data_IF_100690783455
#
_entry.id   IF_100690783455
#
_cell.length_a   1.000
_cell.length_b   1.000
_cell.length_c   1.000
_cell.angle_alpha   90.00
_cell.angle_beta   90.00
_cell.angle_gamma   90.00
#
_symmetry.space_group_name_H-M   'P 1'
#
loop_
_entity.id
_entity.type
_entity.pdbx_description
1 polymer ?
#
# COMPACT_ATOMS: atom_id res chain seq x y z
N UNK A 1 -16.53 0.01 -27.13
CA UNK A 1 -16.75 1.21 -26.79
C UNK A 1 -15.96 1.24 -25.52
N UNK A 2 -15.09 2.20 -25.71
CA UNK A 2 -13.95 2.49 -24.71
C UNK A 2 -14.58 3.73 -23.81
N UNK A 3 -14.83 3.29 -22.60
CA UNK A 3 -15.12 4.10 -21.41
C UNK A 3 -13.94 4.93 -21.12
N UNK A 4 -13.86 5.41 -21.34
CA UNK A 4 -12.55 6.55 -20.72
C UNK A 4 -13.24 7.04 -19.81
N UNK A 5 -12.99 6.25 -18.36
CA UNK A 5 -13.38 6.87 -17.22
C UNK A 5 -12.14 7.83 -16.88
N UNK A 6 -12.63 8.80 -16.69
CA UNK A 6 -11.79 10.04 -16.38
C UNK A 6 -11.27 9.81 -14.93
N UNK A 7 -10.21 10.09 -14.49
CA UNK A 7 -9.74 9.65 -12.90
C UNK A 7 -10.36 10.54 -11.61
N UNK A 8 -11.06 11.60 -12.24
CA UNK A 8 -12.12 12.50 -11.66
C UNK A 8 -13.98 11.41 -11.45
N UNK A 9 -14.09 10.61 -12.08
CA UNK A 9 -15.05 9.81 -11.64
C UNK A 9 -14.86 8.61 -11.55
N UNK A 10 -13.77 8.09 -10.97
CA UNK A 10 -13.04 6.80 -10.19
C UNK A 10 -13.67 7.14 -8.54
N UNK A 11 -14.46 5.79 -8.22
CA UNK A 11 -14.87 5.94 -6.91
C UNK A 11 -13.23 5.89 -5.93
N UNK A 12 -13.90 6.25 -4.84
CA UNK A 12 -12.54 6.03 -3.48
C UNK A 12 -11.99 4.31 -3.80
N UNK A 13 -13.04 3.54 -3.73
CA UNK A 13 -12.79 2.25 -3.49
C UNK A 13 -12.08 1.47 -5.15
N UNK A 14 -12.31 2.20 -6.09
CA UNK A 14 -12.18 1.86 -7.43
C UNK A 14 -10.17 2.55 -7.32
N UNK A 15 -10.39 3.45 -7.20
CA UNK A 15 -8.50 4.09 -6.60
C UNK A 15 -7.91 2.96 -5.51
N UNK A 16 -8.70 2.87 -4.99
CA UNK A 16 -7.57 1.75 -3.60
C UNK A 16 -7.43 0.47 -4.02
N UNK A 17 -8.49 -0.22 -5.42
CA UNK A 17 -8.70 -1.25 -6.49
C UNK A 17 -7.47 -1.35 -7.11
N UNK A 18 -7.12 -0.65 -8.26
CA UNK A 18 -6.61 -0.24 -8.83
C UNK A 18 -5.20 0.77 -9.17
N UNK A 19 -4.91 0.70 -7.35
CA UNK A 19 -3.63 1.59 -6.99
C UNK A 19 -2.64 0.34 -7.33
N UNK A 20 -1.67 0.89 -8.40
CA UNK A 20 -0.08 0.31 -8.34
C UNK A 20 0.97 1.52 -8.12
N UNK A 21 1.91 0.92 -8.17
CA UNK A 21 3.15 1.78 -7.57
C UNK A 21 4.00 2.36 -9.31
N UNK A 22 3.80 3.44 -9.02
CA UNK A 22 4.02 4.19 -10.63
C UNK A 22 5.78 4.01 -10.78
N UNK A 23 5.55 3.73 -11.94
CA UNK A 23 7.17 3.69 -12.44
C UNK A 23 8.54 5.05 -11.78
N UNK A 24 9.47 4.53 -10.91
CA UNK A 24 10.13 5.36 -10.22
C UNK A 24 9.34 6.14 -9.06
N UNK A 25 8.15 5.96 -9.01
CA UNK A 25 7.43 6.26 -7.20
C UNK A 25 8.67 5.72 -6.19
N UNK A 26 8.87 6.65 -4.92
CA UNK A 26 8.99 6.48 -4.44
C UNK A 26 7.86 5.85 -3.02
N UNK A 27 9.20 4.44 -2.66
CA UNK A 27 7.92 3.27 -1.71
C UNK A 27 7.29 3.96 -0.95
N UNK A 28 7.61 5.07 0.02
CA UNK A 28 6.99 5.58 0.95
C UNK A 28 6.05 6.90 0.36
N UNK A 29 6.06 7.23 -0.66
CA UNK A 29 5.03 7.98 -1.80
C UNK A 29 4.16 7.31 -1.76
N UNK A 30 4.52 5.68 -2.22
CA UNK A 30 3.55 4.77 -2.98
C UNK A 30 2.59 4.31 -1.67
N UNK A 31 3.16 4.27 -0.25
CA UNK A 31 2.91 3.55 1.09
C UNK A 31 1.58 5.13 1.43
N UNK A 32 1.70 5.84 1.06
CA UNK A 32 1.05 7.32 1.95
C UNK A 32 -0.05 7.71 0.91
N UNK A 33 0.24 7.02 -0.55
CA UNK A 33 -0.82 7.39 -1.39
C UNK A 33 -2.24 6.47 -1.04
N UNK A 34 -1.42 4.96 -1.31
CA UNK A 34 -2.52 3.58 -0.87
C UNK A 34 -3.60 4.24 0.64
N UNK A 35 -3.04 4.28 1.40
CA UNK A 35 -3.47 4.75 3.01
C UNK A 35 -4.11 5.92 2.62
N UNK A 36 -3.95 6.71 2.02
CA UNK A 36 -4.96 8.34 1.30
C UNK A 36 -6.52 7.75 0.63
N UNK A 37 -5.73 6.76 -0.44
CA UNK A 37 -7.08 5.99 -0.93
C UNK A 37 -8.05 5.22 -0.10
N UNK A 38 -7.15 4.30 1.00
CA UNK A 38 -8.13 3.52 1.92
C UNK A 38 -8.54 4.31 2.89
N UNK A 39 -8.64 5.29 3.29
CA UNK A 39 -8.85 6.37 4.00
C UNK A 39 -10.52 6.96 3.38
N UNK A 40 -9.87 7.31 1.92
CA UNK A 40 -11.12 7.93 1.12
C UNK A 40 -12.23 7.03 0.57
N UNK A 41 -11.95 5.88 1.14
CA UNK A 41 -12.64 4.27 1.02
C UNK A 41 -13.55 3.69 2.23
N UNK A 42 -13.31 4.52 3.07
CA UNK A 42 -13.49 4.24 4.55
C UNK A 42 -13.01 2.53 5.08
N UNK A 43 -11.63 2.37 4.50
CA UNK A 43 -10.83 1.25 4.91
C UNK A 43 -10.37 1.27 6.40
N UNK A 44 -10.76 0.49 7.67
CA UNK A 44 -10.04 0.33 8.60
C UNK A 44 -8.67 -0.28 9.00
N UNK A 45 -8.28 0.12 7.76
CA UNK A 45 -6.89 -0.78 7.52
C UNK A 45 -5.35 -0.46 8.71
N UNK A 46 -6.17 0.74 9.62
CA UNK A 46 -4.92 1.14 10.72
C UNK A 46 -4.99 0.20 12.10
N UNK A 47 -5.95 -0.52 11.80
CA UNK A 47 -6.42 -1.60 12.88
C UNK A 47 -6.20 -3.00 12.61
N UNK A 48 -5.33 -3.39 13.86
CA UNK A 48 -4.61 -4.83 13.00
C UNK A 48 -6.33 -6.02 12.95
N UNK A 49 -5.86 -7.36 12.59
CA UNK A 49 -7.06 -7.50 11.99
C UNK A 49 -7.30 -8.51 10.35
N UNK A 50 -8.82 -8.72 9.87
CA UNK A 50 -8.69 -9.73 8.65
C UNK A 50 -8.34 -7.97 7.87
N UNK A 51 -8.94 -7.15 8.14
CA UNK A 51 -9.02 -5.87 7.29
C UNK A 51 -7.66 -4.99 6.62
N UNK A 52 -6.59 -5.00 7.88
CA UNK A 52 -5.31 -4.66 7.79
C UNK A 52 -4.63 -5.50 7.54
N UNK A 53 -4.76 -6.83 7.67
CA UNK A 53 -3.67 -7.61 6.64
C UNK A 53 -4.25 -7.82 5.01
N UNK A 54 -5.79 -7.57 5.19
CA UNK A 54 -5.91 -7.45 3.32
C UNK A 54 -5.07 -6.13 2.78
N UNK A 55 -5.06 -5.27 3.68
CA UNK A 55 -4.51 -3.68 3.04
C UNK A 55 -3.14 -3.95 3.09
N UNK A 56 -2.07 -4.26 3.69
CA UNK A 56 -0.62 -4.86 4.09
C UNK A 56 -0.33 -5.73 2.97
N UNK A 57 -1.06 -7.21 2.58
CA UNK A 57 -0.98 -7.62 1.42
C UNK A 57 -1.09 -6.92 -0.08
N UNK A 58 -2.22 -6.19 0.40
CA UNK A 58 -2.17 -5.09 -1.59
C UNK A 58 -1.33 -4.40 -1.62
N UNK A 59 -0.40 -3.62 -0.43
CA UNK A 59 0.51 -3.02 -0.58
C UNK A 59 1.65 -3.64 -1.46
N UNK A 60 2.14 -5.01 -0.77
CA UNK A 60 3.09 -5.91 -0.85
C UNK A 60 2.90 -6.55 -2.47
N UNK A 61 1.62 -6.50 -2.92
CA UNK A 61 0.92 -7.20 -4.01
C UNK A 61 1.48 -6.40 -5.27
N UNK A 62 1.34 -4.63 -4.91
CA UNK A 62 1.50 -3.85 -5.82
C UNK A 62 3.21 -3.29 -5.69
N UNK A 63 3.64 -3.15 -5.09
CA UNK A 63 4.90 -2.49 -4.59
C UNK A 63 5.91 -2.83 -5.30
N UNK A 64 6.47 -3.74 -6.39
CA UNK A 64 7.43 -4.15 -6.71
C UNK A 64 8.54 -4.20 -6.27
N UNK A 65 8.70 -4.38 -5.09
CA UNK A 65 9.64 -4.49 -3.99
C UNK A 65 10.02 -6.21 -3.26
N UNK A 66 10.28 -6.60 -3.84
CA UNK A 66 11.07 -7.81 -3.44
C UNK A 66 11.54 -8.24 -2.25
N UNK A 67 12.81 -7.42 -2.03
CA UNK A 67 13.47 -7.38 -0.61
C UNK A 67 12.36 -6.73 0.86
N UNK A 68 11.56 -5.74 0.42
CA UNK A 68 10.68 -5.46 1.35
C UNK A 68 9.77 -6.74 1.40
N UNK A 69 9.16 -7.49 1.21
CA UNK A 69 8.41 -8.53 0.76
C UNK A 69 8.61 -9.30 2.05
N UNK A 70 10.29 -9.69 0.83
CA UNK A 70 11.60 -10.81 1.92
C UNK A 70 11.30 -10.51 3.11
N UNK A 71 11.34 -9.49 3.65
CA UNK A 71 11.38 -8.96 5.45
C UNK A 71 10.05 -8.77 6.12
N UNK A 72 9.26 -8.91 5.23
CA UNK A 72 8.02 -8.64 5.98
C UNK A 72 7.51 -10.02 6.38
N UNK A 73 7.77 -10.94 4.98
CA UNK A 73 7.17 -12.26 5.46
C UNK A 73 7.35 -13.26 6.76
N UNK A 74 8.35 -12.92 7.55
CA UNK A 74 8.50 -13.06 9.35
C UNK A 74 7.67 -12.99 10.11
N UNK A 75 7.02 -10.90 9.85
CA UNK A 75 6.71 -10.69 10.85
C UNK A 75 4.92 -10.97 10.39
N UNK A 76 4.28 -11.59 9.71
CA UNK A 76 2.99 -11.87 9.23
C UNK A 76 2.19 -11.19 8.72
N UNK A 77 2.70 -9.99 8.26
CA UNK A 77 1.88 -8.79 7.81
C UNK A 77 0.63 -8.20 8.12
N UNK A 78 0.90 -8.13 9.94
CA UNK A 78 -0.28 -8.51 10.57
C UNK A 78 -0.94 -6.90 10.65
N UNK A 79 0.00 -5.98 10.26
CA UNK A 79 -0.68 -3.98 10.00
C UNK A 79 0.17 -3.23 9.39
N UNK A 80 -0.18 -2.54 9.32
CA UNK A 80 0.30 -1.70 8.78
C UNK A 80 1.70 -0.81 9.07
N UNK A 81 1.82 -0.65 10.51
CA UNK A 81 2.54 -0.15 11.52
C UNK A 81 4.08 -1.00 11.14
N UNK A 82 3.92 -2.18 10.63
CA UNK A 82 5.33 -3.01 10.95
C UNK A 82 5.70 -2.94 9.22
N UNK A 83 4.71 -2.77 8.38
CA UNK A 83 5.17 -2.13 6.92
C UNK A 83 6.15 -0.82 7.09
N UNK A 84 5.81 0.66 7.98
CA UNK A 84 5.67 1.71 8.30
C UNK A 84 7.91 1.21 9.05
N UNK A 85 7.70 0.73 9.52
CA UNK A 85 8.78 0.01 10.48
C UNK A 85 10.08 -0.51 9.53
N UNK A 86 9.76 -1.00 8.91
CA UNK A 86 10.69 -2.15 8.08
C UNK A 86 10.95 -1.37 6.71
N UNK A 87 10.28 0.15 6.43
CA UNK A 87 10.60 0.78 5.53
C UNK A 87 11.30 1.55 5.93
N UNK A 88 11.47 2.18 7.17
CA UNK A 88 11.93 3.02 8.10
C UNK A 88 13.18 2.64 7.92
N UNK A 89 13.68 1.40 8.67
CA UNK A 89 14.70 0.66 8.94
C UNK A 89 15.27 0.55 7.76
N UNK A 90 15.15 0.29 6.52
CA UNK A 90 15.83 0.25 5.49
C UNK A 90 16.20 1.43 4.90
N UNK A 91 15.38 2.85 5.00
CA UNK A 91 15.42 4.26 4.30
C UNK A 91 17.07 4.41 5.91
N UNK A 92 16.98 4.10 7.34
CA UNK A 92 17.84 4.62 8.01
C UNK A 92 19.33 3.72 7.02
N UNK A 93 19.24 1.73 6.78
CA UNK A 93 20.15 1.74 6.47
C UNK A 93 20.99 2.03 5.40
N UNK A 94 20.30 2.72 4.17
CA UNK A 94 20.76 3.57 2.93
C UNK A 94 21.51 4.25 2.94
N UNK A 95 21.75 4.68 4.67
CA UNK A 95 22.21 5.86 4.56
C UNK A 95 24.06 6.10 5.41
#
# INVERSE_FOLDING_TARGET
MTYYCSQHDQTPEDRYYTAERDVGEHICDYLLRLNGYARSANISYEFGGPIGRRHVKRFLDTCNEDELVAQLIPQRFDNIANVEAVINDKLVADR
#
